data_IF_295585853597
#
_entry.id   IF_295585853597
#
_cell.length_a   1.000
_cell.length_b   1.000
_cell.length_c   1.000
_cell.angle_alpha   90.00
_cell.angle_beta   90.00
_cell.angle_gamma   90.00
#
_symmetry.space_group_name_H-M   'P 1'
#
loop_
_entity.id
_entity.type
_entity.pdbx_description
1 polymer ?
#
# COMPACT_ATOMS: atom_id res chain seq x y z
N UNK A 1 -3.87 -2.55 -0.85
CA UNK A 1 -2.64 -3.27 0.85
C UNK A 1 -3.33 -2.24 1.93
N UNK A 2 -4.33 -1.48 1.96
CA UNK A 2 -4.90 -1.00 3.31
C UNK A 2 -6.01 -2.18 3.33
N UNK A 3 -6.56 -2.67 2.24
CA UNK A 3 -7.50 -3.65 2.20
C UNK A 3 -6.85 -5.16 2.41
N UNK A 4 -5.79 -5.66 2.51
CA UNK A 4 -4.79 -6.40 3.37
C UNK A 4 -4.60 -6.77 4.56
N UNK A 5 -4.09 -5.15 4.92
CA UNK A 5 -3.47 -5.08 6.12
C UNK A 5 -4.44 -5.61 7.34
N UNK A 6 -6.11 -5.35 7.16
CA UNK A 6 -7.16 -5.57 8.00
C UNK A 6 -6.95 -7.59 8.62
N UNK A 7 -6.56 -8.05 7.79
CA UNK A 7 -6.48 -9.98 7.63
C UNK A 7 -5.13 -10.40 8.77
N UNK A 8 -3.88 -9.43 8.41
CA UNK A 8 -2.76 -9.85 9.01
C UNK A 8 -3.09 -9.59 10.39
N UNK A 9 -4.23 -8.72 11.31
CA UNK A 9 -3.79 -8.69 12.33
C UNK A 9 -4.52 -8.97 13.48
N UNK A 10 -4.71 -10.08 13.29
CA UNK A 10 -5.38 -11.44 14.30
C UNK A 10 -4.38 -12.05 15.30
N UNK A 11 -2.92 -11.87 14.91
CA UNK A 11 -2.38 -13.11 15.69
C UNK A 11 -0.81 -11.58 16.27
N UNK A 12 -0.95 -11.80 17.75
CA UNK A 12 -0.03 -11.02 18.71
C UNK A 12 -0.67 -10.06 19.58
N UNK A 13 -1.84 -10.26 20.48
CA UNK A 13 -1.98 -9.50 20.99
C UNK A 13 -0.67 -9.93 22.19
N UNK A 14 0.18 -8.69 22.85
CA UNK A 14 1.14 -9.30 24.21
C UNK A 14 1.50 -7.83 24.79
N UNK A 15 1.05 -7.12 25.10
CA UNK A 15 2.11 -5.82 25.73
C UNK A 15 2.78 -5.34 26.37
N UNK A 16 3.91 -4.30 26.30
CA UNK A 16 4.53 -3.72 27.30
C UNK A 16 4.88 -2.50 26.96
N UNK A 17 4.56 -1.75 28.23
CA UNK A 17 4.73 -0.38 27.89
C UNK A 17 5.57 0.52 28.11
N UNK A 18 5.70 1.44 26.96
CA UNK A 18 6.73 2.31 26.47
C UNK A 18 7.16 3.44 27.70
N UNK A 19 7.93 3.71 28.45
CA UNK A 19 8.58 4.90 28.82
C UNK A 19 9.84 5.52 28.47
N UNK A 20 9.77 7.35 27.91
CA UNK A 20 10.41 7.88 26.64
C UNK A 20 11.82 7.81 27.51
N UNK A 21 12.60 7.99 26.13
CA UNK A 21 14.00 7.97 26.70
C UNK A 21 14.40 9.51 25.85
N UNK A 22 15.14 10.25 26.49
CA UNK A 22 15.37 11.60 26.12
C UNK A 22 16.61 11.31 24.90
N UNK A 23 16.12 12.42 24.13
CA UNK A 23 16.75 12.94 22.32
C UNK A 23 18.16 13.36 22.41
N UNK A 24 18.99 12.27 22.59
CA UNK A 24 20.68 12.86 22.22
C UNK A 24 20.66 12.32 20.96
N UNK A 25 21.83 13.22 20.02
CA UNK A 25 22.82 12.82 19.07
C UNK A 25 22.21 12.34 17.85
N UNK A 26 22.32 13.00 16.72
CA UNK A 26 21.83 13.76 15.30
C UNK A 26 21.83 12.05 14.80
N UNK A 27 20.58 12.10 13.83
CA UNK A 27 20.56 10.59 13.10
C UNK A 27 21.58 10.78 12.05
N UNK A 28 22.26 9.78 12.19
CA UNK A 28 22.84 9.55 10.42
C UNK A 28 21.68 10.05 9.45
N UNK A 29 22.31 11.02 8.42
CA UNK A 29 21.74 11.08 7.40
C UNK A 29 21.25 9.63 6.58
N UNK A 30 20.06 9.37 6.55
CA UNK A 30 19.31 8.33 6.36
C UNK A 30 19.88 7.98 4.72
N UNK A 31 20.37 6.70 4.59
CA UNK A 31 20.88 6.42 4.01
C UNK A 31 19.73 6.20 2.79
N UNK A 32 19.84 7.16 1.50
CA UNK A 32 18.75 7.54 0.11
C UNK A 32 18.49 6.30 0.05
N UNK A 33 17.18 6.26 0.79
CA UNK A 33 16.56 5.03 0.49
C UNK A 33 16.10 5.37 -1.05
N UNK A 34 16.43 4.07 -2.17
CA UNK A 34 15.47 4.01 -3.64
C UNK A 34 14.13 4.44 -3.57
N UNK A 35 13.68 5.60 -3.70
CA UNK A 35 12.59 5.58 -3.41
C UNK A 35 12.39 5.59 -4.64
N UNK A 36 11.08 4.10 -4.36
CA UNK A 36 10.38 3.57 -5.77
C UNK A 36 9.35 4.39 -6.07
N UNK A 37 9.41 4.93 -7.56
CA UNK A 37 8.47 5.79 -8.13
C UNK A 37 7.42 4.62 -8.82
N UNK A 38 7.72 3.53 -9.32
CA UNK A 38 7.23 2.50 -10.20
C UNK A 38 7.31 0.85 -9.64
N UNK A 39 6.89 0.20 -9.27
CA UNK A 39 7.28 -1.10 -8.82
C UNK A 39 8.29 -2.03 -9.26
N UNK A 40 8.61 -2.49 -8.11
CA UNK A 40 9.48 -3.63 -8.97
C UNK A 40 9.98 -4.50 -8.59
N UNK A 41 10.09 -5.98 -9.27
CA UNK A 41 10.34 -7.28 -9.32
C UNK A 41 11.23 -7.71 -8.37
N UNK A 42 12.20 -6.95 -7.91
CA UNK A 42 13.24 -7.48 -7.06
C UNK A 42 12.48 -7.31 -5.67
N UNK A 43 11.85 -6.21 -5.27
CA UNK A 43 10.65 -6.25 -4.47
C UNK A 43 10.21 -7.59 -3.80
N UNK A 44 8.91 -8.30 -5.20
CA UNK A 44 8.82 -9.27 -5.03
C UNK A 44 9.39 -10.71 -4.93
N UNK A 45 10.91 -10.61 -5.33
CA UNK A 45 11.67 -11.86 -4.99
C UNK A 45 12.24 -11.74 -3.68
N UNK A 46 12.85 -10.65 -2.90
CA UNK A 46 13.09 -10.39 -1.62
C UNK A 46 12.09 -11.02 -0.87
N UNK A 47 10.60 -10.88 -1.21
CA UNK A 47 9.68 -11.48 -0.44
C UNK A 47 9.35 -13.19 -0.73
N UNK A 48 9.17 -13.59 -1.96
CA UNK A 48 9.80 -15.12 -1.86
C UNK A 48 10.94 -15.36 -1.42
N UNK A 49 11.91 -15.13 -1.38
CA UNK A 49 12.87 -15.59 -1.04
C UNK A 49 12.95 -15.55 0.51
N UNK A 50 12.09 -14.76 1.43
CA UNK A 50 11.89 -14.82 2.53
C UNK A 50 11.03 -15.76 3.30
N UNK A 51 10.19 -15.98 2.20
CA UNK A 51 9.23 -16.95 2.70
C UNK A 51 9.69 -18.48 2.04
N UNK A 52 10.40 -18.83 1.49
CA UNK A 52 10.99 -20.19 0.65
C UNK A 52 12.48 -20.42 1.92
N UNK A 53 13.38 -19.32 2.29
CA UNK A 53 13.96 -19.68 3.56
C UNK A 53 14.12 -19.16 4.51
N UNK A 54 13.03 -18.76 5.69
CA UNK A 54 12.29 -18.31 6.38
C UNK A 54 13.26 -17.41 7.16
N UNK A 55 13.79 -16.20 6.48
CA UNK A 55 14.52 -14.92 7.20
C UNK A 55 14.03 -14.58 8.43
N UNK A 56 14.74 -13.96 9.36
CA UNK A 56 14.83 -13.08 10.22
C UNK A 56 13.55 -11.97 9.89
N UNK A 57 12.96 -11.28 10.38
CA UNK A 57 12.17 -10.09 10.43
C UNK A 57 10.70 -10.30 9.54
N UNK A 58 9.85 -9.31 9.06
CA UNK A 58 8.88 -9.32 8.24
C UNK A 58 8.99 -9.40 6.97
N UNK A 59 8.21 -10.05 6.93
CA UNK A 59 7.96 -10.01 4.97
C UNK A 59 8.05 -8.64 3.99
N UNK A 60 7.07 -7.58 4.80
CA UNK A 60 6.86 -6.39 4.27
C UNK A 60 7.90 -5.43 4.51
N UNK A 61 9.22 -5.59 5.23
CA UNK A 61 10.30 -5.10 5.52
C UNK A 61 11.52 -5.49 4.19
N UNK A 62 10.74 -6.41 3.66
CA UNK A 62 12.03 -6.62 2.64
C UNK A 62 11.71 -6.55 1.04
N UNK A 63 10.89 -5.34 0.82
CA UNK A 63 9.99 -4.77 -0.09
C UNK A 63 10.89 -3.66 -0.42
N UNK A 64 11.49 -3.15 0.46
CA UNK A 64 12.36 -1.60 0.62
C UNK A 64 11.17 -0.82 -0.02
N UNK A 65 10.17 -0.65 -0.28
CA UNK A 65 8.97 0.87 -0.54
C UNK A 65 9.15 1.81 0.70
N UNK A 66 8.27 2.92 0.28
CA UNK A 66 8.25 3.80 1.26
C UNK A 66 7.32 3.41 2.21
N UNK A 67 7.73 3.44 3.54
CA UNK A 67 7.02 2.49 4.80
C UNK A 67 6.72 1.39 4.22
N UNK A 68 7.59 0.71 3.74
CA UNK A 68 7.53 -0.66 3.10
C UNK A 68 6.25 -1.09 2.31
N UNK A 69 4.96 0.17 2.16
CA UNK A 69 4.36 -0.29 1.23
C UNK A 69 3.71 0.77 0.53
N UNK A 70 4.58 1.63 0.60
CA UNK A 70 3.88 3.36 -0.67
C UNK A 70 4.83 2.83 -1.51
N UNK A 71 4.34 3.59 -2.30
CA UNK A 71 4.70 4.09 -3.87
C UNK A 71 4.72 5.37 -3.99
N UNK A 72 6.22 5.89 -4.24
CA UNK A 72 6.21 7.49 -4.19
C UNK A 72 5.76 8.02 -5.20
N UNK A 73 5.41 9.34 -5.73
CA UNK A 73 5.50 10.01 -6.63
C UNK A 73 6.85 10.37 -7.43
N UNK A 74 6.90 10.84 -8.64
CA UNK A 74 7.97 11.59 -8.74
C UNK A 74 7.88 13.26 -8.15
N UNK A 75 9.59 13.83 -7.80
CA UNK A 75 9.49 14.81 -7.94
C UNK A 75 9.43 15.14 -6.33
N UNK A 76 8.79 15.96 -5.69
CA UNK A 76 9.24 16.69 -4.16
C UNK A 76 8.22 15.70 -3.50
N UNK A 77 8.79 15.05 -2.81
CA UNK A 77 7.94 13.78 -1.67
C UNK A 77 7.72 14.46 0.01
N UNK A 78 6.48 14.58 0.35
CA UNK A 78 6.08 14.61 1.90
C UNK A 78 5.22 13.02 2.15
N UNK A 79 5.10 13.46 3.16
CA UNK A 79 4.14 12.59 4.35
C UNK A 79 3.22 12.97 4.19
N UNK A 80 2.62 13.67 3.59
CA UNK A 80 1.17 14.66 3.14
C UNK A 80 1.41 15.23 1.75
N UNK A 81 0.18 15.10 1.47
CA UNK A 81 -0.66 15.85 0.24
C UNK A 81 -0.20 16.94 0.07
N UNK A 82 0.75 17.74 -0.50
CA UNK A 82 0.81 19.01 -0.65
C UNK A 82 -0.80 19.98 -1.32
N UNK A 83 -0.81 20.37 -0.51
CA UNK A 83 -2.24 21.62 -0.41
C UNK A 83 -2.47 22.13 -1.84
N UNK A 84 -1.47 22.32 -2.64
CA UNK A 84 -1.74 22.72 -4.02
C UNK A 84 -2.26 21.00 -4.91
N UNK A 85 -1.89 20.06 -4.58
CA UNK A 85 -2.08 18.73 -5.18
C UNK A 85 -3.04 18.49 -4.58
N UNK A 86 -3.60 18.59 -3.37
CA UNK A 86 -4.58 17.72 -2.47
C UNK A 86 -5.78 17.55 -3.33
N UNK A 87 -6.27 18.43 -3.99
CA UNK A 87 -8.09 18.23 -5.06
C UNK A 87 -7.39 17.11 -5.64
N UNK A 88 -6.36 17.20 -6.83
CA UNK A 88 -6.22 16.30 -8.03
C UNK A 88 -5.84 15.07 -7.72
N UNK A 89 -4.95 14.49 -6.00
CA UNK A 89 -4.87 13.34 -5.14
C UNK A 89 -5.92 13.02 -4.68
N UNK A 90 -7.21 13.54 -4.95
CA UNK A 90 -8.81 12.78 -4.31
C UNK A 90 -9.40 12.13 -4.97
N UNK A 91 -10.19 11.09 -4.92
CA UNK A 91 -11.09 10.43 -6.10
C UNK A 91 -12.11 11.65 -6.18
N UNK A 92 -12.93 11.58 -7.10
CA UNK A 92 -13.78 12.77 -7.33
C UNK A 92 -14.88 12.10 -6.76
N UNK A 93 -15.40 13.00 -5.93
CA UNK A 93 -16.87 12.05 -5.40
C UNK A 93 -16.72 11.34 -4.50
N UNK A 94 -15.34 10.85 -4.09
CA UNK A 94 -15.10 9.62 -3.23
C UNK A 94 -15.34 8.18 -3.97
N UNK A 95 -15.80 8.34 -5.63
CA UNK A 95 -15.84 7.33 -6.47
C UNK A 95 -14.57 6.56 -6.57
N UNK A 96 -13.99 5.57 -6.46
CA UNK A 96 -12.83 4.84 -6.80
C UNK A 96 -13.39 3.51 -8.11
N UNK A 97 -13.51 3.92 -8.80
CA UNK A 97 -13.43 2.60 -10.36
C UNK A 97 -12.06 1.59 -10.23
N UNK A 98 -13.14 0.10 -9.87
CA UNK A 98 -11.37 -0.64 -10.33
C UNK A 98 -11.67 -1.86 -11.56
N UNK A 99 -10.85 -2.68 -11.20
CA UNK A 99 -10.78 -3.78 -11.87
C UNK A 99 -9.73 -4.64 -11.57
N UNK A 100 -9.97 -6.05 -12.27
CA UNK A 100 -9.05 -7.16 -11.65
C UNK A 100 -8.23 -7.01 -12.78
N UNK A 101 -7.04 -7.31 -12.79
CA UNK A 101 -5.78 -7.24 -13.23
C UNK A 101 -5.24 -8.66 -13.87
N UNK A 102 -5.60 -9.79 -12.98
CA UNK A 102 -5.23 -10.97 -13.33
C UNK A 102 -6.26 -11.95 -12.38
N UNK A 103 -6.08 -13.22 -13.07
CA UNK A 103 -7.53 -14.35 -12.35
C UNK A 103 -6.74 -14.53 -10.73
N UNK A 104 -7.97 -13.87 -9.82
CA UNK A 104 -7.96 -14.37 -9.18
C UNK A 104 -8.59 -15.24 -7.99
N UNK A 105 -8.04 -15.87 -7.35
CA UNK A 105 -8.69 -16.97 -6.93
C UNK A 105 -10.01 -16.75 -6.49
N UNK A 106 -11.23 -17.77 -6.00
CA UNK A 106 -12.55 -17.76 -5.67
C UNK A 106 -11.99 -16.95 -4.03
N UNK A 107 -11.43 -17.57 -3.61
CA UNK A 107 -11.12 -17.01 -2.21
C UNK A 107 -10.47 -15.52 -1.75
N UNK A 108 -9.64 -15.44 -3.02
CA UNK A 108 -9.00 -13.96 -3.03
C UNK A 108 -10.23 -13.03 -3.54
N UNK A 109 -10.93 -13.53 -4.35
CA UNK A 109 -11.95 -12.39 -5.41
C UNK A 109 -12.99 -12.33 -4.04
N UNK A 110 -13.05 -13.13 -3.06
CA UNK A 110 -14.28 -12.96 -2.24
C UNK A 110 -13.67 -11.95 -0.97
N UNK A 111 -12.33 -12.29 -0.74
CA UNK A 111 -12.02 -11.34 0.08
C UNK A 111 -12.11 -9.95 -0.15
N UNK A 112 -11.73 -9.40 -1.54
CA UNK A 112 -11.66 -8.39 -2.01
C UNK A 112 -12.67 -7.73 -2.43
N UNK A 113 -13.73 -8.35 -2.55
CA UNK A 113 -15.40 -7.90 -2.48
C UNK A 113 -15.85 -7.75 -0.64
N UNK A 114 -15.23 -8.59 -0.26
CA UNK A 114 -16.11 -8.13 1.14
C UNK A 114 -14.86 -7.10 2.28
N UNK A 115 -13.73 -6.66 1.87
CA UNK A 115 -13.20 -5.15 1.76
C UNK A 115 -13.39 -4.56 1.05
N UNK A 116 -14.11 -4.52 -0.08
CA UNK A 116 -15.39 -3.50 -1.05
C UNK A 116 -16.36 -3.49 -0.34
N UNK A 117 -17.14 -3.86 0.27
CA UNK A 117 -18.46 -3.97 0.93
C UNK A 117 -18.12 -3.33 2.68
N UNK A 118 -16.92 -3.30 3.00
CA UNK A 118 -16.66 -2.74 4.52
C UNK A 118 -16.62 -1.17 4.10
N UNK A 119 -15.51 -1.19 2.89
CA UNK A 119 -15.66 0.50 2.59
C UNK A 119 -16.74 1.14 1.96
N UNK A 120 -17.51 0.39 1.00
CA UNK A 120 -18.97 1.00 0.66
C UNK A 120 -19.99 1.05 1.83
N UNK A 121 -19.92 0.50 2.88
CA UNK A 121 -20.67 0.63 3.89
C UNK A 121 -20.56 1.31 4.95
N UNK A 122 -19.25 1.59 5.71
CA UNK A 122 -18.84 2.22 6.29
C UNK A 122 -17.70 3.56 6.66
N UNK A 123 -17.92 4.28 5.42
CA UNK A 123 -17.55 5.30 4.79
C UNK A 123 -18.17 6.25 4.03
N UNK A 124 -17.38 6.71 3.11
CA UNK A 124 -18.41 7.74 2.08
C UNK A 124 -17.64 7.54 0.67
N UNK A 125 -16.59 6.50 1.14
CA UNK A 125 -15.95 6.49 -0.25
C UNK A 125 -16.56 5.09 -1.17
N UNK A 126 -16.51 5.26 -2.39
CA UNK A 126 -17.75 4.19 -3.46
C UNK A 126 -16.60 3.62 -4.16
N UNK A 127 -16.45 2.03 -3.64
CA UNK A 127 -15.77 1.62 -4.90
C UNK A 127 -16.80 0.42 -5.82
N UNK A 128 -16.63 1.18 -7.00
CA UNK A 128 -17.28 0.81 -8.43
C UNK A 128 -16.54 -0.26 -9.76
N UNK A 129 -17.15 -1.19 -9.95
CA UNK A 129 -16.61 -2.02 -11.31
C UNK A 129 -16.38 -0.97 -12.10
N UNK A 130 -14.97 -0.43 -12.71
CA UNK A 130 -15.32 0.48 -13.84
C UNK A 130 -15.30 -0.04 -15.27
N UNK A 131 -16.28 0.92 -15.73
CA UNK A 131 -17.18 0.51 -17.18
C UNK A 131 -16.35 1.76 -17.87
N UNK A 132 -16.20 2.75 -17.89
CA UNK A 132 -15.75 4.16 -18.68
C UNK A 132 -14.61 4.70 -17.97
N UNK A 133 -14.44 5.10 -16.82
CA UNK A 133 -13.66 6.00 -16.45
C UNK A 133 -12.00 5.76 -16.98
N UNK A 134 -11.71 7.07 -17.13
CA UNK A 134 -10.54 7.40 -17.69
C UNK A 134 -9.37 7.11 -16.40
N UNK A 135 -9.69 7.11 -15.01
CA UNK A 135 -8.94 6.67 -14.01
C UNK A 135 -9.33 5.89 -12.92
N UNK A 136 -8.68 4.75 -12.71
CA UNK A 136 -9.25 3.44 -11.98
C UNK A 136 -8.23 2.79 -10.97
N UNK A 137 -8.33 1.89 -10.59
CA UNK A 137 -7.52 1.25 -9.50
C UNK A 137 -7.50 -0.47 -10.31
N UNK A 138 -6.17 -0.36 -10.89
CA UNK A 138 -6.41 -2.45 -10.86
C UNK A 138 -5.59 -2.94 -9.76
N UNK A 139 -6.56 -3.59 -9.22
CA UNK A 139 -6.05 -4.86 -8.22
C UNK A 139 -5.64 -5.89 -8.98
N UNK A 140 -3.84 -5.62 -8.77
CA UNK A 140 -2.75 -6.72 -9.36
C UNK A 140 -2.71 -8.08 -8.36
N UNK A 141 -2.08 -9.00 -9.22
CA UNK A 141 -1.18 -9.83 -8.44
C UNK A 141 -0.02 -10.37 -9.11
N UNK A 142 0.81 -9.27 -9.14
CA UNK A 142 1.80 -9.32 -9.72
C UNK A 142 3.53 -9.99 -8.49
N UNK A 143 4.76 -9.97 -9.14
CA UNK A 143 5.93 -10.43 -8.60
C UNK A 143 6.29 -9.41 -7.84
N UNK A 144 6.07 -7.91 -7.87
CA UNK A 144 6.45 -6.81 -7.36
C UNK A 144 6.27 -6.61 -5.39
N UNK A 145 5.47 -7.69 -5.22
CA UNK A 145 4.98 -7.53 -3.53
C UNK A 145 3.60 -6.53 -3.62
N UNK A 146 3.41 -6.30 -2.30
CA UNK A 146 2.62 -5.43 -2.10
C UNK A 146 2.41 -3.66 -2.36
N UNK A 147 1.91 -2.68 -2.80
CA UNK A 147 2.07 -1.37 -2.45
C UNK A 147 0.92 -0.95 -3.34
N UNK A 148 1.27 0.76 -3.08
CA UNK A 148 0.03 1.66 -3.82
C UNK A 148 0.48 2.69 -3.66
N UNK A 149 0.15 3.50 -4.42
CA UNK A 149 0.26 5.01 -3.98
C UNK A 149 -0.86 5.80 -3.23
N UNK A 150 -0.54 6.70 -2.69
CA UNK A 150 -1.12 7.70 -2.13
C UNK A 150 -1.87 8.30 -2.95
N UNK A 151 -3.55 8.06 -2.65
CA UNK A 151 -4.57 8.85 -3.63
C UNK A 151 -4.65 8.08 -4.50
N UNK A 152 -5.09 9.32 -5.34
CA UNK A 152 -5.64 8.80 -6.88
C UNK A 152 -4.15 9.55 -7.68
N UNK A 153 -3.62 8.08 -8.13
CA UNK A 153 -2.47 8.54 -8.96
C UNK A 153 -3.23 8.70 -10.81
N UNK A 154 -2.35 9.39 -11.42
CA UNK A 154 -2.70 9.63 -12.67
C UNK A 154 -1.63 9.18 -14.15
N UNK A 155 -0.80 9.00 -13.59
CA UNK A 155 -0.09 8.31 -14.90
C UNK A 155 0.20 6.91 -14.20
N UNK A 156 -0.29 6.19 -14.61
CA UNK A 156 -0.03 4.56 -14.23
C UNK A 156 0.31 4.12 -15.67
#
# INVERSE_FOLDING_TARGET
>A
CLLISAICLLAAVSGQGRTRRPRTTKHPERPTSTQHTRPDPAAGARVAEWYEKQLPGLPIEQQNYYQFDVMLPEGKQANSLPTETFKTRLWPGGVVPYVFGDEFTELETFLFNHAIWQFNTQTCIRFVPRTKEPYYITLEKGPTGCWSYTGRYTNN
#
